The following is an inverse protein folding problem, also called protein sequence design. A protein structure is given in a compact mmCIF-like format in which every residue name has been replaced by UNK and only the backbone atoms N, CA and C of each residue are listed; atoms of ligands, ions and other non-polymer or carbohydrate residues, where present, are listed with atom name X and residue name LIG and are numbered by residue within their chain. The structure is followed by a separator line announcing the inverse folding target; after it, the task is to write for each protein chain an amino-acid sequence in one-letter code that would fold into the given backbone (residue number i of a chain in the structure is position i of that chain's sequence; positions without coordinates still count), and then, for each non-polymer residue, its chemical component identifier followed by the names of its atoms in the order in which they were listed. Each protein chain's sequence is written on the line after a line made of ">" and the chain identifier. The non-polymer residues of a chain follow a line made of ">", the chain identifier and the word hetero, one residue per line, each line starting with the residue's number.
data_IF_329286883374
#
_entry.id   IF_329286883374
#
_cell.length_a   1.000
_cell.length_b   1.000
_cell.length_c   1.000
_cell.angle_alpha   90.00
_cell.angle_beta   90.00
_cell.angle_gamma   90.00
#
_symmetry.space_group_name_H-M   'P 1'
#
loop_
_entity.id
_entity.type
_entity.pdbx_description
1 polymer ?
#
# COMPACT_ATOMS: atom_id res chain seq x y z
N UNK A 1 0.97 -2.78 -13.40
CA UNK A 1 1.65 -1.85 -13.23
C UNK A 1 2.41 -2.45 -12.09
N UNK A 2 3.76 -1.59 -11.26
CA UNK A 2 4.25 -1.69 -10.07
C UNK A 2 4.62 0.08 -9.68
N UNK A 3 3.81 -0.09 -8.87
CA UNK A 3 4.04 1.36 -7.65
C UNK A 3 4.69 1.05 -6.25
N UNK A 4 5.27 2.37 -5.91
CA UNK A 4 6.05 2.30 -4.92
C UNK A 4 5.85 3.56 -3.93
N UNK A 5 4.93 2.81 -3.01
CA UNK A 5 4.09 4.23 -1.98
C UNK A 5 5.12 3.85 -0.65
N UNK A 6 5.29 5.39 -0.03
CA UNK A 6 6.03 5.89 0.91
C UNK A 6 4.92 5.82 1.67
N UNK A 7 4.95 5.50 2.60
CA UNK A 7 3.86 5.14 4.19
C UNK A 7 4.88 5.93 5.54
N UNK A 8 4.74 6.52 6.61
CA UNK A 8 4.94 7.07 7.40
C UNK A 8 3.73 5.81 8.45
N UNK A 9 4.80 5.92 9.92
CA UNK A 9 4.43 5.57 11.05
C UNK A 9 3.80 4.21 11.19
N UNK A 10 4.68 3.21 10.28
CA UNK A 10 4.98 1.84 10.44
C UNK A 10 6.05 1.22 11.16
N UNK A 11 4.91 0.93 12.20
CA UNK A 11 6.09 1.13 13.95
C UNK A 11 6.06 -0.43 13.91
N UNK A 12 5.04 -1.54 13.50
CA UNK A 12 5.37 -2.74 14.59
C UNK A 12 4.76 -4.04 12.98
N UNK A 13 4.62 -4.96 13.28
CA UNK A 13 4.48 -6.01 12.35
C UNK A 13 2.97 -6.46 12.26
N UNK A 14 2.16 -6.02 13.14
CA UNK A 14 0.68 -5.40 13.20
C UNK A 14 -0.11 -4.11 11.62
N UNK A 15 0.87 -3.42 11.84
CA UNK A 15 0.96 -2.15 10.95
C UNK A 15 0.97 -2.53 9.57
N UNK A 16 2.32 -3.18 9.50
CA UNK A 16 2.64 -4.18 8.30
C UNK A 16 1.07 -4.68 7.63
N UNK A 17 1.12 -5.55 8.77
CA UNK A 17 -0.18 -6.53 8.16
C UNK A 17 -1.69 -5.96 8.33
N UNK A 18 -1.63 -4.79 8.71
CA UNK A 18 -2.87 -4.00 8.41
C UNK A 18 -3.27 -3.47 7.27
N UNK A 19 -1.88 -2.95 7.00
CA UNK A 19 -1.85 -1.91 5.78
C UNK A 19 -1.87 -2.80 4.12
N UNK A 20 -1.15 -4.18 4.89
CA UNK A 20 -1.10 -5.02 3.45
C UNK A 20 -2.41 -5.90 3.18
N UNK A 21 -3.22 -5.87 4.49
CA UNK A 21 -4.82 -6.38 3.69
C UNK A 21 -5.33 -5.52 3.62
N UNK A 22 -5.66 -4.24 4.42
CA UNK A 22 -5.87 -2.97 3.24
C UNK A 22 -6.10 -2.75 1.77
N UNK A 23 -4.65 -3.23 1.42
CA UNK A 23 -4.06 -2.89 0.21
C UNK A 23 -4.31 -4.27 -0.52
N UNK A 24 -4.44 -5.39 -0.49
CA UNK A 24 -4.82 -6.92 -0.64
C UNK A 24 -6.10 -7.22 -0.89
N UNK A 25 -6.99 -6.39 0.16
CA UNK A 25 -8.34 -6.65 -0.43
C UNK A 25 -9.06 -6.09 -1.78
N UNK A 26 -8.39 -4.75 -2.43
CA UNK A 26 -8.42 -4.48 -3.53
C UNK A 26 -8.84 -5.71 -4.64
N UNK A 27 -9.60 -5.65 -5.48
CA UNK A 27 -9.61 -6.55 -6.39
C UNK A 27 -8.72 -5.59 -7.79
N UNK A 28 -8.00 -6.47 -8.31
CA UNK A 28 -6.52 -6.75 -8.72
C UNK A 28 -5.32 -6.15 -8.91
N UNK A 29 -5.27 -6.47 -6.98
CA UNK A 29 -3.92 -6.64 -6.78
C UNK A 29 -3.20 -7.93 -7.29
N UNK A 30 -2.16 -8.00 -7.85
CA UNK A 30 -1.13 -9.21 -7.90
C UNK A 30 -0.55 -9.45 -7.09
N UNK A 31 0.47 -8.44 -5.87
CA UNK A 31 1.59 -8.40 -5.19
C UNK A 31 1.87 -6.98 -4.26
N UNK A 32 1.89 -7.60 -3.14
CA UNK A 32 2.34 -6.27 -2.12
C UNK A 32 3.16 -6.56 -1.08
N UNK A 33 4.38 -6.05 -1.21
CA UNK A 33 5.61 -5.93 -0.21
C UNK A 33 5.71 -4.63 0.27
N UNK A 34 5.38 -4.91 1.76
CA UNK A 34 6.14 -3.58 2.82
C UNK A 34 7.46 -3.61 3.27
N UNK A 35 8.15 -2.53 3.14
CA UNK A 35 9.93 -2.48 3.72
C UNK A 35 9.49 -1.60 4.92
N UNK A 36 9.20 -1.85 5.86
CA UNK A 36 9.46 -1.31 7.23
C UNK A 36 10.69 -0.40 7.70
N UNK A 37 11.89 -1.13 6.75
CA UNK A 37 13.23 -0.28 7.37
C UNK A 37 13.16 0.92 6.53
N UNK A 38 12.53 0.93 5.11
CA UNK A 38 12.49 2.07 4.09
C UNK A 38 11.31 3.13 4.33
N UNK A 39 10.00 2.27 4.81
CA UNK A 39 8.77 3.00 5.04
C UNK A 39 8.24 3.09 3.67
N UNK A 40 8.15 1.87 2.85
CA UNK A 40 7.89 1.99 1.36
C UNK A 40 7.20 0.60 1.44
N UNK A 41 6.02 0.75 0.25
CA UNK A 41 5.64 -0.29 0.56
C UNK A 41 5.49 -0.52 -1.52
N UNK A 42 5.99 -1.45 -1.92
CA UNK A 42 5.98 -1.94 -3.85
C UNK A 42 4.75 -2.48 -4.13
N UNK A 43 3.77 -2.36 -4.19
CA UNK A 43 2.73 -2.67 -4.84
C UNK A 43 2.58 -3.23 -6.14
N UNK A 44 2.05 -4.78 -6.94
CA UNK A 44 1.50 -4.72 -7.98
C UNK A 44 0.85 -4.93 -8.16
N UNK A 45 -0.04 -4.91 -9.38
CA UNK A 45 -1.50 -4.41 -9.31
C UNK A 45 -1.88 -4.67 -10.93
N UNK A 46 -3.18 -4.45 -11.33
CA UNK A 46 -3.55 -4.64 -12.68
C UNK A 46 -4.91 -2.97 -12.80
N UNK A 47 -3.97 -2.43 -13.60
CA UNK A 47 -4.10 -0.86 -13.87
C UNK A 47 -5.42 -0.39 -14.67
N UNK A 48 -5.95 -2.25 -15.10
CA UNK A 48 -7.34 -2.38 -15.84
C UNK A 48 -8.31 -2.34 -15.00
N UNK A 49 -7.79 -2.58 -13.64
CA UNK A 49 -8.99 -3.07 -12.85
C UNK A 49 -8.89 -1.92 -11.27
N UNK A 50 -7.92 -1.62 -11.28
CA UNK A 50 -7.45 -0.74 -9.80
C UNK A 50 -6.56 0.37 -10.63
N UNK A 51 -7.21 1.17 -9.97
CA UNK A 51 -6.02 2.80 -9.74
C UNK A 51 -5.25 2.94 -8.62
N UNK A 52 -4.27 3.60 -8.71
CA UNK A 52 -3.09 4.08 -7.64
C UNK A 52 -3.71 4.42 -6.94
N UNK A 53 -4.55 5.67 -7.01
CA UNK A 53 -5.27 6.28 -5.94
C UNK A 53 -6.20 5.94 -5.02
N UNK A 54 -6.45 4.79 -5.65
CA UNK A 54 -7.97 3.81 -4.85
C UNK A 54 -6.99 3.41 -3.92
N UNK A 55 -5.59 2.79 -4.46
CA UNK A 55 -4.42 1.86 -3.18
C UNK A 55 -4.35 2.90 -2.16
N UNK A 56 -3.98 4.37 -2.56
CA UNK A 56 -3.90 5.25 -1.70
C UNK A 56 -4.74 5.69 -0.83
N UNK A 57 -5.92 5.81 -0.98
CA UNK A 57 -7.07 5.63 -0.29
C UNK A 57 -7.48 4.55 0.72
N UNK A 58 -7.21 3.54 0.47
CA UNK A 58 -7.37 2.18 1.23
C UNK A 58 -6.24 2.43 2.44
N UNK A 59 -5.15 3.08 2.00
CA UNK A 59 -4.26 3.11 3.14
C UNK A 59 -4.27 4.16 4.15
N UNK A 60 -4.94 5.36 3.44
CA UNK A 60 -5.36 6.70 4.33
C UNK A 60 -6.68 6.19 4.74
N UNK A 61 -7.57 5.32 4.62
CA UNK A 61 -8.81 5.11 5.00
C UNK A 61 -8.65 4.24 6.58
N UNK A 62 -7.42 3.95 6.68
CA UNK A 62 -6.85 2.50 7.99
C UNK A 62 -5.86 3.98 8.75
N UNK A 63 -5.88 5.17 8.87
CA UNK A 63 -4.84 5.93 9.43
C UNK A 63 -3.78 6.28 9.06
N UNK A 64 -3.55 5.85 7.73
CA UNK A 64 -1.87 5.75 7.28
C UNK A 64 -1.82 6.68 6.77
N UNK A 65 -0.21 7.97 6.57
CA UNK A 65 -0.14 9.13 5.90
C UNK A 65 0.61 8.48 4.41
N UNK A 66 -0.04 8.89 3.20
CA UNK A 66 1.05 8.77 2.12
C UNK A 66 1.87 9.73 1.80
N UNK A 67 2.96 9.59 2.06
CA UNK A 67 3.90 11.08 1.65
C UNK A 67 4.19 11.31 0.14
N UNK A 68 4.71 10.12 -0.84
CA UNK A 68 4.77 10.25 -2.03
C UNK A 68 4.21 8.69 -2.92
N UNK A 69 3.64 8.61 -3.85
CA UNK A 69 3.87 7.59 -4.62
C UNK A 69 4.92 7.46 -6.33
N UNK A 70 5.42 6.33 -6.58
CA UNK A 70 6.34 6.09 -7.49
C UNK A 70 5.87 4.81 -8.51
#
# INVERSE_FOLDING_TARGET
>A
MRALIKVRDINSSKDINNIRNAITSNEGIIACQISKKKEEIEVIYDQYFLDIDTIIESIENIGYTVLECR
#
